data_IF_808040553650
#
_entry.id   IF_808040553650
#
_cell.length_a   1.000
_cell.length_b   1.000
_cell.length_c   1.000
_cell.angle_alpha   90.00
_cell.angle_beta   90.00
_cell.angle_gamma   90.00
#
_symmetry.space_group_name_H-M   'P 1'
#
loop_
_entity.id
_entity.type
_entity.pdbx_description
1 polymer ?
#
# COMPACT_ATOMS: atom_id res chain seq x y z
N UNK A 1 54.68 -74.32 -40.24
CA UNK A 1 55.29 -74.07 -41.70
C UNK A 1 55.83 -72.59 -41.26
N UNK A 2 56.96 -72.21 -41.05
CA UNK A 2 57.34 -70.44 -41.11
C UNK A 2 56.85 -69.48 -40.65
N UNK A 3 57.87 -68.64 -40.14
CA UNK A 3 57.75 -67.99 -38.75
C UNK A 3 57.43 -66.26 -39.89
N UNK A 4 57.37 -65.27 -39.10
CA UNK A 4 57.74 -63.58 -38.98
C UNK A 4 56.63 -62.59 -39.96
N UNK A 5 56.51 -61.51 -39.40
CA UNK A 5 56.81 -60.88 -38.19
C UNK A 5 55.96 -59.27 -38.43
N UNK A 6 55.50 -58.51 -37.18
CA UNK A 6 55.79 -57.37 -37.84
C UNK A 6 54.48 -55.90 -37.78
N UNK A 7 54.12 -55.50 -37.26
CA UNK A 7 54.06 -53.55 -37.35
C UNK A 7 53.42 -53.39 -35.85
N UNK A 8 54.27 -52.18 -35.40
CA UNK A 8 54.11 -51.72 -34.06
C UNK A 8 53.78 -50.47 -34.54
N UNK A 9 52.68 -50.05 -33.76
CA UNK A 9 51.98 -48.51 -33.37
C UNK A 9 51.64 -48.24 -32.20
N UNK A 10 52.81 -47.05 -31.77
CA UNK A 10 52.41 -46.83 -30.13
C UNK A 10 51.72 -45.45 -30.02
N UNK A 11 50.69 -45.65 -29.10
CA UNK A 11 49.85 -44.02 -28.68
C UNK A 11 49.55 -44.12 -27.40
N UNK A 12 50.11 -43.22 -26.96
CA UNK A 12 50.09 -42.76 -25.97
C UNK A 12 48.80 -42.51 -24.98
N UNK A 13 48.72 -43.48 -23.43
CA UNK A 13 47.51 -42.68 -22.53
C UNK A 13 47.73 -41.77 -22.01
N UNK A 14 46.96 -41.03 -21.76
CA UNK A 14 47.43 -39.48 -21.35
C UNK A 14 45.85 -39.89 -20.11
N UNK A 15 46.43 -40.19 -18.83
CA UNK A 15 46.18 -40.04 -17.75
C UNK A 15 44.98 -38.36 -17.39
N UNK A 16 44.44 -38.33 -17.44
CA UNK A 16 43.65 -37.31 -16.70
C UNK A 16 43.21 -37.53 -15.37
N UNK A 17 43.80 -37.45 -14.37
CA UNK A 17 43.60 -37.05 -12.88
C UNK A 17 43.44 -36.06 -12.69
N UNK A 18 42.59 -34.95 -12.12
CA UNK A 18 43.06 -33.82 -12.18
C UNK A 18 40.88 -33.30 -11.31
N UNK A 19 41.42 -33.27 -10.46
CA UNK A 19 40.23 -31.87 -9.10
C UNK A 19 38.95 -33.04 -9.42
N UNK A 20 38.63 -33.61 -8.05
CA UNK A 20 37.20 -33.34 -7.70
C UNK A 20 37.66 -32.66 -6.27
N UNK A 21 37.62 -31.72 -6.15
CA UNK A 21 37.54 -30.43 -5.13
C UNK A 21 37.03 -29.42 -5.66
N UNK A 22 36.08 -29.03 -4.33
CA UNK A 22 35.32 -27.54 -4.13
C UNK A 22 34.11 -27.41 -4.58
N UNK A 23 33.03 -27.72 -4.65
CA UNK A 23 31.16 -27.76 -4.78
C UNK A 23 30.40 -27.51 -3.55
N UNK A 24 31.62 -26.98 -2.21
CA UNK A 24 30.95 -26.08 -1.31
C UNK A 24 30.76 -25.05 -1.47
N UNK A 25 29.78 -24.28 -0.89
CA UNK A 25 29.40 -23.37 -0.77
C UNK A 25 28.97 -22.35 -1.89
N UNK A 26 27.83 -22.21 -1.90
CA UNK A 26 27.38 -20.36 -2.71
C UNK A 26 26.07 -20.79 -2.26
N UNK A 27 25.29 -21.47 -1.12
CA UNK A 27 24.38 -20.76 -0.73
C UNK A 27 24.00 -19.53 -0.21
N UNK A 28 24.35 -18.50 -1.21
CA UNK A 28 24.11 -16.70 -0.13
C UNK A 28 22.93 -16.77 1.09
N UNK A 29 23.60 -17.16 2.11
CA UNK A 29 22.47 -16.76 3.00
C UNK A 29 21.60 -15.74 3.04
N UNK A 30 20.21 -15.65 2.18
CA UNK A 30 20.00 -14.10 2.20
C UNK A 30 19.74 -13.83 4.10
N UNK A 31 20.24 -12.86 3.99
CA UNK A 31 19.94 -12.20 5.73
C UNK A 31 18.65 -11.82 5.27
N UNK A 32 17.58 -12.69 6.47
CA UNK A 32 16.07 -12.61 6.75
C UNK A 32 16.36 -11.20 7.22
N UNK A 33 16.49 -9.94 7.00
CA UNK A 33 16.82 -8.89 8.00
C UNK A 33 15.21 -8.83 8.79
N UNK A 34 15.39 -9.48 10.52
CA UNK A 34 14.46 -8.88 11.35
C UNK A 34 13.58 -7.79 11.04
N UNK A 35 12.37 -7.66 10.80
CA UNK A 35 11.51 -6.41 10.89
C UNK A 35 11.83 -5.37 12.03
N UNK A 36 12.08 -4.34 11.66
CA UNK A 36 11.83 -3.52 13.01
C UNK A 36 10.89 -3.40 14.20
N UNK A 37 10.61 -3.23 14.71
CA UNK A 37 9.62 -3.10 15.84
C UNK A 37 9.57 -1.49 16.40
N UNK A 38 8.23 -0.88 16.25
CA UNK A 38 7.59 0.36 16.34
C UNK A 38 6.89 0.09 17.68
N UNK A 39 7.12 0.78 18.85
CA UNK A 39 6.02 0.26 19.58
C UNK A 39 5.64 2.06 19.52
N UNK A 40 4.58 2.09 18.99
CA UNK A 40 4.35 3.56 18.92
C UNK A 40 3.26 3.78 20.57
N UNK A 41 2.36 2.82 20.89
CA UNK A 41 2.03 3.21 22.26
C UNK A 41 2.26 2.14 23.03
N UNK A 42 2.73 1.92 24.27
CA UNK A 42 2.86 0.86 25.00
C UNK A 42 2.04 1.18 26.45
N UNK A 43 1.66 0.73 27.09
CA UNK A 43 1.18 0.83 28.36
C UNK A 43 0.28 2.19 28.73
N UNK A 44 -0.65 2.19 27.66
CA UNK A 44 -1.15 3.97 27.42
C UNK A 44 0.15 5.01 27.79
N UNK A 45 1.19 4.60 27.04
CA UNK A 45 1.84 6.37 26.98
C UNK A 45 2.34 6.04 25.11
N UNK A 46 2.28 7.31 24.91
CA UNK A 46 3.09 7.54 23.56
C UNK A 46 4.15 7.74 23.24
N UNK A 47 4.92 7.13 22.20
CA UNK A 47 5.93 6.87 22.33
C UNK A 47 6.51 7.55 20.36
N UNK A 48 5.57 7.87 19.86
CA UNK A 48 5.21 8.22 18.62
C UNK A 48 5.17 9.45 18.46
N UNK A 49 5.05 10.16 17.25
CA UNK A 49 4.47 11.46 16.63
C UNK A 49 4.30 11.53 15.27
N UNK A 50 3.34 12.02 14.86
CA UNK A 50 2.65 12.14 13.74
C UNK A 50 3.16 13.47 12.78
N UNK A 51 3.94 13.28 11.81
CA UNK A 51 4.53 14.77 11.32
C UNK A 51 4.40 14.47 9.73
N UNK A 52 3.88 15.76 9.13
CA UNK A 52 3.67 16.02 7.90
C UNK A 52 5.00 16.97 7.44
N UNK A 53 5.10 17.01 6.23
CA UNK A 53 5.97 17.87 5.30
C UNK A 53 5.53 18.99 5.31
N UNK A 54 5.65 20.14 5.50
CA UNK A 54 5.09 21.57 5.51
C UNK A 54 4.46 21.98 3.95
N UNK A 55 5.39 21.25 3.28
CA UNK A 55 4.95 21.68 1.52
C UNK A 55 3.67 20.63 1.36
N UNK A 56 2.97 19.61 1.95
CA UNK A 56 2.02 19.15 1.73
C UNK A 56 0.68 19.07 2.75
N UNK A 57 1.32 20.18 3.56
CA UNK A 57 0.83 20.08 4.75
C UNK A 57 -0.87 20.34 4.68
N UNK A 58 -1.51 21.24 3.86
CA UNK A 58 -3.11 21.14 3.61
C UNK A 58 -3.75 20.03 2.67
N UNK A 59 -2.84 19.36 2.20
CA UNK A 59 -3.44 18.26 1.08
C UNK A 59 -3.47 16.76 2.38
N UNK A 60 -2.71 16.54 3.07
CA UNK A 60 -2.38 15.43 3.89
C UNK A 60 -2.88 15.88 5.66
N UNK A 61 -3.58 17.25 5.61
CA UNK A 61 -4.31 17.55 7.43
C UNK A 61 -4.88 16.27 7.32
N UNK A 62 -6.19 16.25 6.21
CA UNK A 62 -7.15 15.54 7.13
C UNK A 62 -6.47 13.88 7.05
N UNK A 63 -6.03 13.51 6.30
CA UNK A 63 -5.79 12.09 6.07
C UNK A 63 -4.48 11.69 7.84
N UNK A 64 -3.90 12.95 8.17
CA UNK A 64 -3.17 13.01 9.46
C UNK A 64 -4.66 13.11 10.78
N UNK A 65 -5.06 13.71 10.29
CA UNK A 65 -6.23 14.30 11.47
C UNK A 65 -6.95 12.51 11.53
N UNK A 66 -7.64 11.68 10.60
CA UNK A 66 -8.06 10.47 10.67
C UNK A 66 -7.01 9.77 11.23
N UNK A 67 -6.12 9.73 10.70
CA UNK A 67 -4.40 8.94 11.97
C UNK A 67 -4.79 9.01 13.16
N UNK A 68 -4.38 10.69 13.56
CA UNK A 68 -4.68 10.66 14.70
C UNK A 68 -5.82 10.36 15.80
N UNK A 69 -7.20 10.68 15.06
CA UNK A 69 -8.33 10.57 15.73
C UNK A 69 -8.40 8.79 16.38
N UNK A 70 -8.19 7.91 14.93
CA UNK A 70 -8.50 6.62 15.22
C UNK A 70 -7.29 5.77 15.92
N UNK A 71 -6.42 6.14 15.95
CA UNK A 71 -5.63 5.88 16.93
C UNK A 71 -5.73 6.04 18.80
N UNK A 72 -6.34 7.23 18.27
CA UNK A 72 -6.70 8.17 20.08
C UNK A 72 -8.20 7.25 20.13
N UNK A 73 -8.78 7.13 19.21
CA UNK A 73 -10.63 6.17 19.73
C UNK A 73 -9.89 4.28 19.90
N UNK A 74 -8.75 4.21 19.48
CA UNK A 74 -8.63 2.66 19.77
C UNK A 74 -7.94 2.35 20.74
N UNK A 75 -7.17 3.38 21.17
CA UNK A 75 -6.29 3.59 22.45
C UNK A 75 -6.47 4.50 23.59
N UNK A 76 -7.31 5.06 23.76
CA UNK A 76 -7.53 6.27 24.60
C UNK A 76 -6.08 7.38 24.76
N UNK A 77 -5.14 7.28 23.58
CA UNK A 77 -3.97 7.87 23.77
C UNK A 77 -3.94 8.67 22.53
N UNK A 78 -4.03 10.36 22.63
CA UNK A 78 -3.64 11.17 21.39
C UNK A 78 -2.43 10.78 21.08
N UNK A 79 -1.53 10.72 19.69
CA UNK A 79 -0.36 10.79 19.82
C UNK A 79 -0.60 12.76 19.14
N UNK A 80 0.60 13.29 19.46
CA UNK A 80 1.05 14.36 19.26
C UNK A 80 1.34 14.25 17.39
N UNK A 81 1.31 15.90 17.25
CA UNK A 81 1.19 16.44 15.77
C UNK A 81 1.80 17.55 15.18
N UNK A 82 3.08 17.09 14.56
CA UNK A 82 3.87 18.41 14.47
C UNK A 82 3.98 18.65 12.98
N UNK A 83 4.11 19.95 12.48
CA UNK A 83 4.03 20.82 11.05
C UNK A 83 5.67 20.77 10.95
N UNK A 84 6.56 20.37 11.47
CA UNK A 84 7.41 20.20 11.12
C UNK A 84 8.78 18.74 11.69
N UNK A 85 9.26 18.38 11.37
CA UNK A 85 10.45 17.41 11.73
C UNK A 85 11.48 18.10 12.01
N UNK A 86 11.42 17.87 13.80
CA UNK A 86 11.91 18.12 15.12
C UNK A 86 12.81 16.84 15.52
N UNK A 87 13.86 17.53 16.40
CA UNK A 87 14.37 16.56 17.35
C UNK A 87 13.37 15.22 17.72
N UNK A 88 14.11 13.82 17.83
CA UNK A 88 13.54 12.93 18.45
C UNK A 88 12.98 12.60 19.72
N UNK A 89 12.98 13.87 20.22
CA UNK A 89 12.46 14.31 22.15
C UNK A 89 11.55 14.56 21.89
N UNK A 90 10.25 14.73 22.68
CA UNK A 90 10.50 13.30 23.77
C UNK A 90 9.93 12.02 22.73
N UNK A 91 9.43 11.74 21.96
CA UNK A 91 8.94 10.46 21.29
C UNK A 91 10.14 10.33 20.32
N UNK A 92 10.91 8.75 20.23
CA UNK A 92 11.10 8.45 19.48
C UNK A 92 10.84 7.69 18.36
N UNK A 93 9.71 7.44 17.79
CA UNK A 93 9.26 7.07 16.79
C UNK A 93 8.54 8.26 15.89
N UNK A 94 8.97 8.42 14.58
CA UNK A 94 8.00 9.32 13.85
C UNK A 94 7.45 8.70 12.78
N UNK A 95 5.83 9.14 12.53
CA UNK A 95 5.12 8.54 11.89
C UNK A 95 5.16 9.63 10.41
N UNK A 96 5.43 9.70 9.59
CA UNK A 96 5.87 10.56 8.09
C UNK A 96 4.34 10.42 7.30
N UNK A 97 3.58 11.47 6.98
CA UNK A 97 3.05 11.37 6.35
C UNK A 97 3.46 12.22 4.83
N UNK A 98 3.91 11.77 3.86
CA UNK A 98 4.59 12.40 2.53
C UNK A 98 3.25 11.79 1.09
N UNK A 99 3.82 13.17 0.13
CA UNK A 99 3.65 12.55 -1.42
C UNK A 99 4.62 12.56 -1.99
N UNK A 100 4.67 11.71 -2.52
CA UNK A 100 5.86 11.28 -3.62
C UNK A 100 5.91 12.04 -4.51
N UNK A 101 7.71 12.92 -4.53
CA UNK A 101 8.00 14.13 -5.59
C UNK A 101 8.81 12.94 -6.26
N UNK A 102 9.19 13.23 -7.34
CA UNK A 102 9.81 12.47 -8.48
C UNK A 102 10.49 11.79 -8.70
N UNK A 103 11.98 12.86 -8.06
CA UNK A 103 13.10 12.78 -7.47
C UNK A 103 13.29 11.53 -6.35
N UNK A 104 12.77 10.78 -5.61
CA UNK A 104 13.17 9.85 -4.33
C UNK A 104 13.81 8.70 -5.11
N UNK A 105 14.43 8.41 -5.06
CA UNK A 105 15.14 6.90 -5.62
C UNK A 105 14.69 6.01 -4.30
N UNK A 106 13.69 5.48 -4.27
CA UNK A 106 13.20 4.22 -3.18
C UNK A 106 12.39 3.25 -4.12
N UNK A 107 13.80 2.35 -3.70
CA UNK A 107 13.43 0.96 -4.45
C UNK A 107 11.77 0.31 -4.78
N UNK A 108 11.48 0.38 -3.32
CA UNK A 108 9.57 0.33 -3.49
C UNK A 108 9.09 1.02 -4.20
N UNK A 109 9.05 2.75 -4.04
CA UNK A 109 8.59 3.45 -4.55
C UNK A 109 8.09 3.92 -6.13
N UNK A 110 9.13 3.01 -6.71
CA UNK A 110 9.24 2.80 -8.08
C UNK A 110 8.30 2.25 -9.39
N UNK A 111 7.94 1.77 -8.44
CA UNK A 111 6.59 0.93 -8.33
C UNK A 111 4.93 1.22 -8.61
N UNK A 112 4.87 2.29 -7.41
CA UNK A 112 3.89 2.96 -7.77
C UNK A 112 3.85 4.04 -9.14
N UNK A 113 3.01 3.64 -10.27
CA UNK A 113 2.83 3.90 -11.18
C UNK A 113 1.69 4.25 -11.84
N UNK A 114 0.79 4.83 -10.41
CA UNK A 114 -0.59 4.53 -10.14
C UNK A 114 -0.68 6.08 -9.23
N UNK A 115 -1.69 6.65 -9.86
CA UNK A 115 -2.12 8.12 -8.76
C UNK A 115 -2.02 7.68 -6.93
N UNK A 116 -3.34 6.83 -7.29
CA UNK A 116 -3.78 5.99 -6.21
C UNK A 116 -3.02 5.42 -5.46
N UNK A 117 -1.78 4.82 -5.85
CA UNK A 117 -0.53 3.77 -5.33
C UNK A 117 -0.50 4.46 -3.97
N UNK A 118 0.28 3.55 -2.77
CA UNK A 118 1.01 4.21 -1.86
C UNK A 118 2.03 2.87 -1.01
N UNK A 119 2.46 3.63 -0.30
CA UNK A 119 3.99 2.79 0.32
C UNK A 119 3.84 3.11 1.88
N UNK A 120 3.92 2.00 3.02
CA UNK A 120 3.94 2.01 4.26
C UNK A 120 5.41 1.45 4.20
N UNK A 121 6.45 2.39 4.61
CA UNK A 121 7.85 2.17 4.85
C UNK A 121 8.32 1.81 5.84
N UNK A 122 8.57 0.50 6.44
CA UNK A 122 9.11 0.08 7.97
C UNK A 122 10.36 -0.28 7.49
N UNK A 123 11.67 0.56 6.79
CA UNK A 123 12.68 -0.22 6.57
C UNK A 123 13.65 0.57 7.36
N UNK A 124 13.07 2.12 7.93
CA UNK A 124 13.94 2.55 9.04
C UNK A 124 13.73 2.20 10.71
N UNK A 125 14.92 2.05 11.13
CA UNK A 125 14.42 2.13 12.81
C UNK A 125 13.73 3.21 12.88
N UNK A 126 13.00 3.49 13.81
CA UNK A 126 12.47 5.14 14.57
C UNK A 126 11.75 5.21 13.44
N UNK A 127 11.48 4.98 12.69
CA UNK A 127 10.91 5.90 10.74
C UNK A 127 10.35 5.13 10.10
N UNK A 128 8.90 5.52 10.28
CA UNK A 128 7.58 4.62 9.85
C UNK A 128 7.19 5.98 8.42
N UNK A 129 6.99 5.38 7.48
CA UNK A 129 6.56 6.45 6.43
C UNK A 129 5.64 6.14 5.42
N UNK A 130 4.33 6.90 5.61
CA UNK A 130 3.69 6.43 4.82
C UNK A 130 3.21 7.92 3.20
N UNK A 131 3.79 6.92 2.22
CA UNK A 131 3.91 7.63 1.58
C UNK A 131 3.02 7.32 -0.16
N UNK A 132 2.39 8.51 -0.27
CA UNK A 132 1.26 8.26 -1.58
C UNK A 132 2.19 8.67 -2.91
N UNK A 133 1.49 8.38 -4.01
CA UNK A 133 1.83 9.16 -5.41
C UNK A 133 1.08 10.13 -5.61
N UNK A 134 0.32 10.07 -5.24
CA UNK A 134 -0.58 11.68 -4.71
C UNK A 134 -1.38 11.57 -3.60
N UNK A 135 -1.77 12.80 -2.99
CA UNK A 135 -2.35 13.13 -2.13
C UNK A 135 -4.05 11.78 -1.28
N UNK A 136 -4.40 11.70 -2.71
CA UNK A 136 -5.60 10.42 -2.35
C UNK A 136 -4.63 9.37 -2.09
N UNK A 137 -3.61 8.88 -2.78
CA UNK A 137 -2.74 7.38 -2.65
C UNK A 137 -2.30 7.85 -1.26
N UNK A 138 -1.93 8.83 -0.64
CA UNK A 138 -1.74 8.86 0.48
C UNK A 138 -2.51 9.04 2.09
N UNK A 139 -3.35 9.44 1.86
CA UNK A 139 -5.23 8.96 2.32
C UNK A 139 -5.50 7.65 2.53
N UNK A 140 -5.51 6.65 1.39
CA UNK A 140 -5.61 5.02 1.15
C UNK A 140 -4.41 4.60 2.01
N UNK A 141 -2.63 5.24 2.33
CA UNK A 141 -1.73 4.69 2.93
C UNK A 141 -2.22 4.67 4.32
N UNK A 142 -3.15 5.77 4.85
CA UNK A 142 -3.41 6.06 6.11
C UNK A 142 -4.61 5.18 6.53
N UNK A 143 -5.32 4.92 5.24
CA UNK A 143 -6.48 3.93 6.05
C UNK A 143 -5.69 2.42 5.81
N UNK A 144 -5.29 2.38 5.19
CA UNK A 144 -4.08 0.38 5.54
C UNK A 144 -3.29 0.88 6.37
N UNK A 145 -2.89 1.63 6.88
CA UNK A 145 -1.87 2.13 8.09
C UNK A 145 -3.26 1.10 9.66
N UNK A 146 -4.73 2.18 9.03
CA UNK A 146 -5.58 1.80 10.29
C UNK A 146 -5.85 0.78 10.17
N UNK A 147 -5.93 0.13 8.95
CA UNK A 147 -7.27 -1.39 9.23
C UNK A 147 -5.81 -2.30 8.98
N UNK A 148 -4.63 -2.33 8.91
CA UNK A 148 -3.70 -3.44 9.38
C UNK A 148 -3.21 -3.58 10.52
N UNK A 149 -2.96 -2.10 10.68
CA UNK A 149 -1.82 -2.18 12.40
C UNK A 149 -2.73 -1.24 13.60
N UNK A 150 -3.70 -0.73 13.06
CA UNK A 150 -4.82 -0.74 14.29
C UNK A 150 -5.80 -1.48 14.57
N UNK A 151 -6.38 -2.16 13.24
CA UNK A 151 -7.27 -3.03 13.26
C UNK A 151 -9.00 -2.99 13.21
N UNK A 152 -8.85 -1.99 12.70
CA UNK A 152 -10.41 -1.26 12.40
C UNK A 152 -11.15 -1.81 11.10
N UNK A 153 -11.98 -2.11 10.69
CA UNK A 153 -13.05 -1.91 9.98
C UNK A 153 -14.00 -1.09 9.64
N UNK A 154 -14.16 -0.45 8.41
CA UNK A 154 -15.03 0.07 7.81
C UNK A 154 -16.78 -0.18 7.11
N UNK A 155 -17.34 -0.88 8.05
CA UNK A 155 -18.12 -2.00 7.07
C UNK A 155 -19.53 -1.70 6.49
N UNK A 156 -20.03 -0.40 6.56
CA UNK A 156 -21.05 0.81 6.05
C UNK A 156 -20.71 1.68 6.27
N UNK A 157 -21.51 2.76 5.72
CA UNK A 157 -21.17 4.67 5.62
C UNK A 157 -21.80 4.62 7.37
N UNK A 158 -21.07 5.67 7.96
CA UNK A 158 -21.27 6.14 9.07
C UNK A 158 -20.78 5.55 10.68
N UNK A 159 -21.16 6.15 11.48
CA UNK A 159 -20.47 5.78 12.98
C UNK A 159 -20.69 3.93 12.88
N UNK A 160 -21.98 3.92 12.95
CA UNK A 160 -22.63 2.27 13.30
C UNK A 160 -21.94 1.23 12.65
N UNK A 161 -21.19 1.67 11.16
CA UNK A 161 -20.21 1.03 10.54
C UNK A 161 -19.12 0.66 10.77
N UNK A 162 -18.34 1.32 12.27
CA UNK A 162 -17.12 1.45 12.46
C UNK A 162 -16.85 0.57 13.07
N UNK A 163 -16.28 -0.40 13.16
CA UNK A 163 -15.44 -1.32 14.35
C UNK A 163 -14.27 -0.95 15.10
N UNK A 164 -13.76 -0.12 15.70
CA UNK A 164 -12.86 0.34 16.58
C UNK A 164 -12.59 -1.03 17.22
N UNK A 165 -11.19 -1.62 17.81
CA UNK A 165 -10.83 -1.93 18.75
C UNK A 165 -10.67 -1.30 19.95
N UNK A 166 -10.42 -1.76 21.57
CA UNK A 166 -9.64 -1.62 22.09
C UNK A 166 -8.32 -1.83 22.50
N UNK A 167 -7.40 -0.70 22.88
CA UNK A 167 -5.83 -1.28 23.10
C UNK A 167 -4.81 -0.94 23.96
N UNK A 168 -4.44 -1.18 24.86
CA UNK A 168 -4.31 -0.62 25.56
C UNK A 168 -2.02 -0.54 25.18
N UNK A 169 -1.90 -1.46 23.76
CA UNK A 169 -0.75 -0.56 23.66
C UNK A 169 -0.92 -0.70 21.69
N UNK A 170 -0.19 -0.03 21.15
CA UNK A 170 0.16 -0.09 19.80
C UNK A 170 1.54 -0.43 19.01
N UNK A 171 1.90 -1.55 19.35
CA UNK A 171 3.35 -2.24 18.70
C UNK A 171 3.50 -2.52 17.11
N UNK A 172 4.06 -2.34 16.06
CA UNK A 172 4.23 -2.84 14.55
C UNK A 172 5.05 -3.72 14.51
N UNK A 173 5.37 -4.80 14.49
CA UNK A 173 6.56 -6.00 13.84
C UNK A 173 5.82 -6.34 12.36
N UNK A 174 6.18 -5.38 11.18
CA UNK A 174 5.89 -5.60 10.10
C UNK A 174 7.12 -5.25 8.71
N UNK A 175 6.93 -5.55 7.65
CA UNK A 175 7.85 -5.45 6.85
C UNK A 175 6.99 -4.58 5.99
N UNK A 176 8.12 -3.93 5.10
CA UNK A 176 6.98 -2.57 4.20
C UNK A 176 6.22 -2.99 3.67
N UNK A 177 5.41 -2.33 2.56
CA UNK A 177 4.15 -2.62 2.65
C UNK A 177 3.82 -1.82 1.10
N UNK A 178 3.50 -2.33 -0.46
CA UNK A 178 3.39 -1.08 -1.30
C UNK A 178 1.65 -1.69 -1.99
N UNK A 179 0.98 -0.68 -2.22
CA UNK A 179 -0.30 -1.06 -3.32
C UNK A 179 -0.25 -0.48 -3.98
N UNK A 180 -1.03 -0.72 -5.02
CA UNK A 180 -1.37 0.23 -6.54
C UNK A 180 -2.91 -0.69 -6.84
N UNK A 181 -3.62 0.30 -7.13
CA UNK A 181 -5.55 -0.84 -7.65
C UNK A 181 -4.96 -1.57 -8.63
N UNK A 182 -5.61 -2.80 -8.96
CA UNK A 182 -5.82 -3.63 -10.07
C UNK A 182 -6.73 -2.64 -11.13
N UNK A 183 -7.85 -2.32 -10.49
CA UNK A 183 -8.35 -1.35 -11.50
C UNK A 183 -8.51 -0.31 -11.55
N UNK A 184 -8.05 0.45 -12.21
CA UNK A 184 -8.02 1.97 -12.30
C UNK A 184 -9.57 2.45 -12.02
N UNK A 185 -10.72 1.91 -12.57
CA UNK A 185 -11.92 2.42 -11.94
C UNK A 185 -12.74 1.04 -10.98
N UNK A 186 -13.20 1.65 -9.72
CA UNK A 186 -13.95 1.32 -8.27
C UNK A 186 -15.09 2.20 -7.95
N UNK A 187 -16.41 2.36 -9.24
CA UNK A 187 -17.18 2.90 -8.71
C UNK A 187 -18.63 2.13 -8.12
N UNK A 188 -19.03 2.49 -7.47
CA UNK A 188 -20.01 1.82 -6.71
C UNK A 188 -21.13 3.28 -7.02
N UNK A 189 -22.66 3.07 -7.29
CA UNK A 189 -23.44 3.49 -7.42
C UNK A 189 -24.15 4.56 -6.05
N UNK A 190 -24.85 5.11 -5.99
CA UNK A 190 -25.91 5.46 -4.65
C UNK A 190 -24.88 6.06 -3.58
N UNK A 191 -23.27 6.82 -3.98
CA UNK A 191 -22.66 7.17 -2.96
C UNK A 191 -22.45 8.72 -2.74
N UNK A 192 -24.19 8.89 -2.62
CA UNK A 192 -24.37 10.33 -2.74
C UNK A 192 -24.37 11.64 -2.02
N UNK A 193 -24.75 11.01 -0.95
CA UNK A 193 -23.97 11.73 0.48
C UNK A 193 -23.42 11.46 0.99
N UNK A 194 -22.79 12.39 2.31
CA UNK A 194 -21.43 12.57 2.88
C UNK A 194 -21.18 11.24 3.52
N UNK A 195 -21.61 10.60 4.36
CA UNK A 195 -21.31 9.52 5.19
C UNK A 195 -21.02 8.35 4.05
N UNK A 196 -21.62 8.54 3.06
CA UNK A 196 -21.16 7.47 1.80
C UNK A 196 -20.34 7.64 1.14
N UNK A 197 -20.05 8.84 0.86
CA UNK A 197 -18.33 9.67 0.15
C UNK A 197 -17.36 9.11 1.07
N UNK A 198 -17.40 9.23 2.03
CA UNK A 198 -16.37 9.05 3.63
C UNK A 198 -16.31 7.73 3.68
N UNK A 199 -16.98 6.66 3.63
CA UNK A 199 -17.34 5.27 3.27
C UNK A 199 -16.41 5.10 2.09
N UNK A 200 -16.69 5.25 0.99
CA UNK A 200 -16.38 5.17 -0.27
C UNK A 200 -14.67 5.06 -0.29
N UNK A 201 -14.54 6.60 0.14
CA UNK A 201 -12.79 6.86 0.22
C UNK A 201 -12.54 5.59 1.39
N UNK A 202 -12.67 5.35 2.08
CA UNK A 202 -12.16 4.16 3.30
C UNK A 202 -12.32 3.05 2.91
N UNK A 203 -13.05 2.66 1.59
CA UNK A 203 -12.93 1.70 1.27
C UNK A 203 -11.71 1.54 -0.82
N UNK A 204 -11.31 2.57 -0.31
CA UNK A 204 -10.59 3.13 -1.83
C UNK A 204 -11.16 3.04 -2.99
N UNK A 205 -12.15 3.36 -2.97
CA UNK A 205 -12.87 3.46 -4.34
C UNK A 205 -12.68 4.85 -4.92
N UNK A 206 -12.74 4.83 -6.55
CA UNK A 206 -12.44 5.72 -7.44
C UNK A 206 -13.61 5.53 -8.72
N UNK A 207 -14.07 6.43 -9.18
CA UNK A 207 -14.75 6.81 -10.53
C UNK A 207 -13.77 7.13 -11.26
N UNK A 208 -14.24 6.35 -12.64
CA UNK A 208 -12.99 7.07 -13.43
C UNK A 208 -13.60 6.91 -15.26
N UNK A 209 -14.98 5.91 -14.91
CA UNK A 209 -15.72 5.42 -16.45
C UNK A 209 -17.34 6.00 -16.35
N UNK A 210 -17.44 7.07 -17.26
CA UNK A 210 -18.89 6.94 -17.19
C UNK A 210 -19.32 5.92 -18.19
N UNK A 211 -20.63 5.35 -17.62
CA UNK A 211 -20.88 3.44 -18.63
C UNK A 211 -22.17 3.60 -18.52
N UNK A 212 -22.85 4.90 -17.86
CA UNK A 212 -24.18 4.48 -17.02
C UNK A 212 -25.22 5.56 -17.55
N UNK A 213 -26.27 4.94 -17.86
CA UNK A 213 -27.21 6.58 -18.64
C UNK A 213 -27.22 7.13 -19.88
N UNK A 214 -26.39 6.52 -20.77
CA UNK A 214 -25.92 6.83 -22.34
C UNK A 214 -27.21 6.38 -23.52
N UNK A 215 -28.58 5.63 -22.86
CA UNK A 215 -29.17 5.36 -23.47
C UNK A 215 -29.82 6.14 -24.74
N UNK A 216 -30.03 7.47 -23.99
CA UNK A 216 -30.86 8.22 -24.96
C UNK A 216 -30.18 8.89 -25.67
N UNK A 217 -29.05 9.04 -25.89
CA UNK A 217 -27.45 9.49 -26.66
C UNK A 217 -27.59 8.59 -28.06
N UNK A 218 -27.81 7.04 -27.67
CA UNK A 218 -27.56 6.14 -28.18
C UNK A 218 -28.82 5.85 -29.24
N UNK A 219 -30.18 5.95 -28.47
CA UNK A 219 -31.75 5.95 -29.05
C UNK A 219 -32.22 7.84 -28.83
N UNK A 220 -31.79 8.45 -29.74
CA UNK A 220 -32.54 9.87 -29.49
C UNK A 220 -34.06 9.58 -29.40
N UNK A 221 -34.48 10.69 -28.48
CA UNK A 221 -35.98 10.19 -28.10
C UNK A 221 -36.92 10.61 -29.17
N UNK A 222 -36.80 11.72 -30.04
CA UNK A 222 -37.16 11.91 -31.10
C UNK A 222 -37.60 11.47 -32.01
N UNK A 223 -36.55 10.10 -32.19
CA UNK A 223 -36.64 9.28 -33.41
C UNK A 223 -37.10 7.77 -32.60
N UNK A 224 -36.73 7.80 -31.75
CA UNK A 224 -37.81 6.01 -30.91
C UNK A 224 -38.44 6.07 -29.99
N UNK A 225 -39.31 6.95 -29.50
CA UNK A 225 -39.42 7.18 -28.44
C UNK A 225 -41.30 6.31 -28.68
N UNK A 226 -41.45 6.41 -29.90
CA UNK A 226 -43.37 6.36 -30.41
C UNK A 226 -43.27 4.78 -30.89
N UNK A 227 -42.46 4.55 -31.33
CA UNK A 227 -42.06 2.93 -31.88
C UNK A 227 -41.12 2.24 -30.95
N UNK A 228 -40.74 2.64 -29.95
CA UNK A 228 -39.54 2.02 -29.25
C UNK A 228 -39.85 2.24 -27.87
N UNK A 229 -40.62 2.85 -26.89
CA UNK A 229 -40.46 3.27 -25.69
C UNK A 229 -40.22 2.63 -24.55
N UNK A 230 -40.00 0.91 -24.81
CA UNK A 230 -39.70 0.40 -23.66
C UNK A 230 -38.00 0.80 -23.40
N UNK A 231 -37.11 1.73 -24.56
CA UNK A 231 -35.86 1.67 -24.20
C UNK A 231 -36.04 3.27 -23.37
N UNK A 232 -37.23 3.41 -22.66
CA UNK A 232 -36.78 4.56 -22.15
C UNK A 232 -37.46 4.34 -20.32
N UNK A 233 -36.87 4.91 -19.63
CA UNK A 233 -37.57 4.47 -18.20
C UNK A 233 -39.29 5.68 -17.93
N UNK A 234 -40.08 4.33 -17.73
CA UNK A 234 -41.77 5.18 -17.52
C UNK A 234 -41.28 5.84 -16.52
N UNK A 235 -42.02 7.52 -16.25
CA UNK A 235 -42.11 8.00 -15.53
C UNK A 235 -43.23 7.50 -14.18
N UNK A 236 -43.33 6.61 -13.24
CA UNK A 236 -44.31 6.52 -12.22
C UNK A 236 -45.18 7.68 -12.47
N UNK A 237 -46.45 7.65 -12.91
CA UNK A 237 -47.30 8.90 -12.33
C UNK A 237 -47.87 8.21 -11.01
#
# INVERSE_FOLDING_TARGET
MWRCNHAKRTGKVFLCSIYLMGLFNLFQSSTFSQPNVYKLIDKKKAFATIDISSKHYDLLLQPATDLQKYIQKSTDIQLPFKNKLTSLKPYPIRIHLTIQESKTKRPYIERLRHEDGFCIDLSSANHIWINGNSALGAEYGVYEFLERFVGIRWLFPGETGEHIPKRQSLIIKSKSIAQIPAFSCRQLSGLSHSTAKQWAHRQRLKGGISFHHNLHTIFPVDTYSQTHPHLYPQKKT
#
